data_IF_592509129073
#
_entry.id   IF_592509129073
#
_cell.length_a   1.000
_cell.length_b   1.000
_cell.length_c   1.000
_cell.angle_alpha   90.00
_cell.angle_beta   90.00
_cell.angle_gamma   90.00
#
_symmetry.space_group_name_H-M   'P 1'
#
loop_
_entity.id
_entity.type
_entity.pdbx_description
1 polymer ?
#
# COMPACT_ATOMS: atom_id res chain seq x y z
N UNK A 1 21.03 -41.30 24.35
CA UNK A 1 20.97 -40.59 23.17
C UNK A 1 20.21 -39.09 23.08
N UNK A 2 20.66 -38.09 23.33
CA UNK A 2 20.11 -37.15 22.93
C UNK A 2 20.90 -35.88 22.44
N UNK A 3 21.42 -36.70 21.43
CA UNK A 3 22.23 -35.74 20.27
C UNK A 3 22.17 -34.46 19.77
N UNK A 4 20.77 -34.49 20.11
CA UNK A 4 19.69 -33.06 19.84
C UNK A 4 19.93 -31.79 20.71
N UNK A 5 19.87 -32.60 21.93
CA UNK A 5 20.15 -31.28 23.19
C UNK A 5 21.88 -31.16 23.39
N UNK A 6 22.37 -31.96 22.86
CA UNK A 6 23.77 -31.39 23.46
C UNK A 6 24.37 -30.51 22.18
N UNK A 7 23.94 -30.92 20.89
CA UNK A 7 23.92 -30.19 19.57
C UNK A 7 23.32 -28.27 20.01
N UNK A 8 22.33 -28.36 20.09
CA UNK A 8 21.48 -27.20 21.26
C UNK A 8 22.39 -26.47 22.26
N UNK A 9 22.76 -27.35 23.22
CA UNK A 9 23.53 -26.31 24.03
C UNK A 9 25.12 -26.03 23.61
N UNK A 10 25.72 -26.74 22.85
CA UNK A 10 26.86 -26.37 22.67
C UNK A 10 26.56 -25.09 21.18
N UNK A 11 25.71 -25.40 20.34
CA UNK A 11 26.04 -24.20 18.90
C UNK A 11 25.17 -23.10 18.94
N UNK A 12 24.12 -23.67 19.60
CA UNK A 12 22.61 -22.46 19.27
C UNK A 12 22.89 -21.40 20.80
N UNK A 13 22.87 -21.69 22.03
CA UNK A 13 23.11 -21.34 23.35
C UNK A 13 23.79 -19.87 23.41
N UNK A 14 25.06 -19.90 22.81
CA UNK A 14 26.16 -18.75 22.81
C UNK A 14 25.89 -17.79 21.83
N UNK A 15 25.17 -18.48 19.72
CA UNK A 15 24.94 -17.30 19.78
C UNK A 15 23.47 -16.65 19.93
N UNK A 16 22.30 -17.42 20.28
CA UNK A 16 21.88 -16.25 21.29
C UNK A 16 21.73 -15.47 22.42
N UNK A 17 22.50 -15.95 23.45
CA UNK A 17 23.28 -14.60 24.08
C UNK A 17 24.25 -13.49 23.28
N UNK A 18 24.58 -13.85 22.59
CA UNK A 18 25.59 -12.42 21.46
C UNK A 18 24.31 -11.47 20.70
N UNK A 19 23.19 -12.30 20.30
CA UNK A 19 21.86 -11.17 19.74
C UNK A 19 21.38 -11.16 21.08
N UNK A 20 21.22 -10.70 22.69
CA UNK A 20 20.60 -9.92 23.59
C UNK A 20 20.66 -8.81 23.45
N UNK A 21 19.67 -7.97 22.84
CA UNK A 21 19.91 -6.72 22.85
C UNK A 21 19.87 -6.08 23.86
N UNK A 22 20.61 -4.74 24.16
CA UNK A 22 21.10 -3.88 25.27
C UNK A 22 20.13 -2.92 25.49
N UNK A 23 18.79 -3.14 26.58
CA UNK A 23 17.68 -2.99 27.05
C UNK A 23 17.42 -1.33 26.78
N UNK A 24 18.74 -0.83 26.97
CA UNK A 24 19.65 0.91 27.44
C UNK A 24 19.14 2.03 26.00
N UNK A 25 18.95 1.17 24.65
CA UNK A 25 19.24 1.75 24.19
C UNK A 25 17.78 2.00 22.88
N UNK A 26 17.04 1.13 22.74
CA UNK A 26 15.69 0.89 21.91
C UNK A 26 14.48 1.73 22.81
N UNK A 27 14.73 2.58 23.75
CA UNK A 27 13.84 3.39 24.34
C UNK A 27 13.97 4.57 23.53
N UNK A 28 15.17 5.07 23.62
CA UNK A 28 15.42 6.74 23.19
C UNK A 28 14.82 6.77 21.31
N UNK A 29 14.73 5.61 20.91
CA UNK A 29 14.35 5.76 19.20
C UNK A 29 13.63 5.21 19.05
N UNK A 30 12.17 4.57 19.98
CA UNK A 30 10.75 4.40 19.72
C UNK A 30 9.85 5.64 20.35
N UNK A 31 10.37 6.99 20.94
CA UNK A 31 9.73 8.39 21.38
C UNK A 31 10.09 8.84 19.90
N UNK A 32 11.16 8.76 19.18
CA UNK A 32 11.05 10.06 18.08
C UNK A 32 10.75 9.57 17.20
N UNK A 33 10.01 7.90 16.93
CA UNK A 33 9.21 7.70 15.77
C UNK A 33 7.83 7.70 15.70
N UNK A 34 7.10 7.84 17.50
CA UNK A 34 6.08 8.07 17.71
C UNK A 34 5.50 9.06 17.78
N UNK A 35 6.20 10.43 17.74
CA UNK A 35 5.64 11.80 17.62
C UNK A 35 5.09 12.31 16.39
N UNK A 36 6.02 11.66 15.08
CA UNK A 36 5.71 12.05 13.83
C UNK A 36 4.54 11.51 13.30
N UNK A 37 4.37 9.90 13.76
CA UNK A 37 3.42 9.36 13.28
C UNK A 37 2.06 10.24 13.56
N UNK A 38 1.83 10.20 14.89
CA UNK A 38 0.72 11.49 15.52
C UNK A 38 -0.06 12.60 14.42
N UNK A 39 1.29 13.13 14.16
CA UNK A 39 0.83 14.35 13.53
C UNK A 39 0.66 14.42 11.71
N UNK A 40 0.92 13.03 11.48
CA UNK A 40 0.62 12.50 10.17
C UNK A 40 -0.59 12.33 9.92
N UNK A 41 -1.26 11.68 11.43
CA UNK A 41 -2.40 10.86 11.10
C UNK A 41 -3.67 12.21 11.31
N UNK A 42 -2.86 13.44 12.09
CA UNK A 42 -3.90 14.10 12.51
C UNK A 42 -4.27 14.93 11.60
N UNK A 43 -3.62 14.76 10.68
CA UNK A 43 -3.85 15.89 9.35
C UNK A 43 -4.45 15.04 8.66
N UNK A 44 -4.36 14.07 8.33
CA UNK A 44 -5.55 13.14 7.38
C UNK A 44 -6.77 12.98 8.12
N UNK A 45 -6.93 13.18 9.20
CA UNK A 45 -8.58 13.22 10.15
C UNK A 45 -9.31 15.03 9.72
N UNK A 46 -8.07 16.01 9.98
CA UNK A 46 -8.83 17.20 9.25
C UNK A 46 -8.91 17.59 8.18
N UNK A 47 -7.96 17.26 6.74
CA UNK A 47 -8.48 17.16 5.50
C UNK A 47 -9.69 16.19 4.99
N UNK A 48 -10.29 15.23 6.12
CA UNK A 48 -11.11 14.20 5.44
C UNK A 48 -12.39 14.67 6.02
N UNK A 49 -12.76 15.74 6.82
CA UNK A 49 -14.15 16.47 7.54
C UNK A 49 -14.50 14.97 7.76
N UNK A 50 -14.08 13.96 8.46
CA UNK A 50 -14.55 13.09 9.81
C UNK A 50 -14.61 13.72 11.29
N UNK A 51 -15.93 14.76 11.42
CA UNK A 51 -16.50 14.82 12.32
C UNK A 51 -16.89 13.55 13.26
N UNK A 52 -15.66 13.06 14.16
CA UNK A 52 -15.47 12.35 15.43
C UNK A 52 -16.50 13.14 16.29
N UNK A 53 -17.67 13.60 16.49
CA UNK A 53 -18.61 13.59 17.70
C UNK A 53 -18.52 12.50 18.60
N UNK A 54 -17.40 12.58 19.42
CA UNK A 54 -17.57 11.68 20.65
C UNK A 54 -18.09 12.39 22.11
N UNK A 55 -19.13 12.98 22.12
CA UNK A 55 -19.67 13.39 23.32
C UNK A 55 -19.38 12.06 24.12
N UNK A 56 -19.01 11.98 25.27
CA UNK A 56 -19.11 11.22 26.30
C UNK A 56 -20.14 11.67 26.99
N UNK A 57 -21.02 10.27 27.44
CA UNK A 57 -22.32 10.64 28.61
C UNK A 57 -22.59 9.22 28.95
N UNK A 58 -22.42 8.76 29.79
CA UNK A 58 -22.55 7.87 30.44
C UNK A 58 -24.06 7.59 31.22
N UNK A 59 -24.17 6.03 31.28
CA UNK A 59 -25.69 6.19 31.90
C UNK A 59 -26.97 5.07 31.18
N UNK A 60 -27.22 4.17 30.89
CA UNK A 60 -27.99 3.41 31.49
C UNK A 60 -29.24 2.53 30.45
N UNK A 61 -29.36 1.20 30.73
CA UNK A 61 -30.14 0.28 30.28
C UNK A 61 -31.09 0.03 29.01
N UNK A 62 -30.79 -1.48 28.65
CA UNK A 62 -31.73 -2.33 28.17
C UNK A 62 -32.56 -1.48 26.76
N UNK A 63 -32.28 -2.59 25.84
CA UNK A 63 -33.42 -3.39 25.17
C UNK A 63 -32.50 -4.21 24.24
N UNK A 64 -32.92 -5.46 23.30
CA UNK A 64 -32.48 -5.91 22.40
C UNK A 64 -32.67 -5.33 20.87
N UNK A 65 -31.82 -5.69 20.18
CA UNK A 65 -32.49 -5.92 18.60
C UNK A 65 -30.98 -6.63 18.10
N UNK A 66 -31.20 -8.01 17.95
CA UNK A 66 -30.05 -8.49 16.91
C UNK A 66 -29.81 -7.67 15.60
N UNK A 67 -28.89 -7.10 15.43
CA UNK A 67 -28.54 -6.74 14.17
C UNK A 67 -27.35 -7.93 13.79
N UNK A 68 -27.63 -9.01 13.37
CA UNK A 68 -26.82 -10.05 12.53
C UNK A 68 -25.57 -8.82 11.68
N UNK A 69 -24.68 -9.42 12.17
CA UNK A 69 -23.36 -8.63 11.65
C UNK A 69 -23.39 -9.85 9.95
N UNK A 70 -24.29 -9.18 9.03
CA UNK A 70 -23.91 -9.73 7.48
C UNK A 70 -22.38 -9.73 7.49
N UNK A 71 -21.63 -10.96 7.78
CA UNK A 71 -20.32 -11.09 7.43
C UNK A 71 -20.11 -10.56 5.77
N UNK A 72 -19.94 -9.35 5.81
CA UNK A 72 -19.58 -9.10 4.11
C UNK A 72 -18.46 -10.35 3.51
N UNK A 73 -19.05 -10.75 2.78
CA UNK A 73 -18.47 -11.64 1.94
C UNK A 73 -17.91 -10.78 1.00
N UNK A 74 -16.73 -10.33 0.78
CA UNK A 74 -16.09 -9.76 0.28
C UNK A 74 -16.07 -10.80 -1.06
N UNK A 75 -17.22 -9.87 -2.37
CA UNK A 75 -17.61 -10.43 -3.67
C UNK A 75 -16.18 -10.58 -4.10
N UNK A 76 -15.67 -11.61 -5.18
CA UNK A 76 -14.63 -11.67 -5.99
C UNK A 76 -14.24 -10.37 -6.60
N UNK A 77 -13.41 -9.60 -6.72
CA UNK A 77 -13.72 -8.32 -7.54
C UNK A 77 -13.86 -8.71 -9.15
N UNK A 78 -14.73 -8.98 -10.07
CA UNK A 78 -14.79 -8.97 -11.53
C UNK A 78 -13.82 -8.13 -11.91
N UNK A 79 -12.93 -9.25 -13.22
CA UNK A 79 -12.36 -8.74 -14.00
C UNK A 79 -12.16 -7.53 -14.80
N UNK A 80 -12.87 -6.57 -14.97
CA UNK A 80 -13.73 -5.40 -14.79
C UNK A 80 -13.11 -4.65 -13.88
N UNK A 81 -13.66 -4.66 -13.18
CA UNK A 81 -13.77 -3.58 -11.50
C UNK A 81 -11.98 -3.90 -10.92
N UNK A 82 -11.66 -4.98 -11.11
CA UNK A 82 -9.88 -5.35 -11.46
C UNK A 82 -9.00 -4.08 -12.36
N UNK A 83 -9.10 -4.24 -13.27
CA UNK A 83 -8.45 -3.64 -14.41
C UNK A 83 -9.02 -1.76 -13.93
N UNK A 84 -10.56 -1.53 -13.59
CA UNK A 84 -11.03 -0.21 -13.36
C UNK A 84 -10.40 0.13 -12.39
N UNK A 85 -10.06 -0.71 -11.31
CA UNK A 85 -9.40 -0.16 -10.02
C UNK A 85 -7.62 0.25 -10.12
N UNK A 86 -7.01 -0.45 -10.37
CA UNK A 86 -5.94 0.15 -11.38
C UNK A 86 -5.87 1.46 -11.82
N UNK A 87 -6.69 1.63 -13.02
CA UNK A 87 -6.91 2.83 -13.78
C UNK A 87 -7.42 4.02 -12.83
N UNK A 88 -7.87 3.89 -11.71
CA UNK A 88 -8.55 4.44 -10.60
C UNK A 88 -7.49 4.96 -10.05
N UNK A 89 -6.57 4.24 -9.06
CA UNK A 89 -5.55 4.20 -8.53
C UNK A 89 -4.43 4.94 -8.97
N UNK A 90 -4.00 4.63 -10.49
CA UNK A 90 -2.90 5.51 -11.56
C UNK A 90 -3.69 7.03 -11.62
N UNK A 91 -4.95 7.21 -12.13
CA UNK A 91 -5.20 8.60 -11.90
C UNK A 91 -5.41 9.19 -10.67
N UNK A 92 -5.82 8.88 -9.70
CA UNK A 92 -6.16 9.66 -8.35
C UNK A 92 -4.64 9.93 -7.60
N UNK A 93 -3.70 8.70 -7.36
CA UNK A 93 -2.78 8.31 -6.88
C UNK A 93 -1.47 8.74 -7.46
N UNK A 94 -1.15 8.64 -8.68
CA UNK A 94 0.03 8.54 -9.05
C UNK A 94 0.30 9.76 -9.90
N UNK A 95 -0.76 9.82 -11.13
CA UNK A 95 -0.97 10.54 -11.81
C UNK A 95 -0.70 12.30 -11.32
N UNK A 96 -1.45 13.18 -11.03
CA UNK A 96 -1.17 14.23 -10.25
C UNK A 96 -0.01 14.46 -9.68
N UNK A 97 0.82 13.69 -9.24
CA UNK A 97 1.74 13.88 -8.59
C UNK A 97 3.34 13.59 -9.82
N UNK A 98 2.95 12.69 -10.47
CA UNK A 98 3.72 12.35 -11.75
C UNK A 98 3.98 14.29 -12.78
N UNK A 99 2.34 14.61 -12.91
CA UNK A 99 2.24 15.53 -13.77
C UNK A 99 3.09 16.66 -13.01
N UNK A 100 2.81 17.28 -11.85
CA UNK A 100 3.27 18.54 -11.15
C UNK A 100 5.14 17.83 -10.82
N UNK A 101 5.83 16.94 -10.96
CA UNK A 101 7.22 16.54 -11.15
C UNK A 101 7.45 16.83 -12.46
N UNK A 102 6.98 16.84 -13.91
CA UNK A 102 7.30 16.53 -14.44
C UNK A 102 7.39 18.33 -15.34
N UNK A 103 7.08 19.23 -14.34
CA UNK A 103 6.59 20.70 -14.53
C UNK A 103 8.13 21.49 -13.90
N UNK A 104 8.06 20.35 -12.86
CA UNK A 104 9.45 21.16 -11.79
C UNK A 104 10.60 19.95 -11.18
N UNK A 105 10.62 19.39 -12.63
CA UNK A 105 11.91 18.47 -12.26
C UNK A 105 12.90 19.30 -12.24
N UNK A 106 14.19 18.94 -11.30
CA UNK A 106 15.56 19.30 -11.17
C UNK A 106 16.62 18.58 -10.55
N UNK A 107 17.30 17.47 -11.73
CA UNK A 107 18.20 16.58 -11.23
C UNK A 107 19.25 17.12 -10.06
N UNK A 108 19.28 18.29 -9.98
CA UNK A 108 20.07 18.52 -8.52
C UNK A 108 19.68 18.54 -7.53
N UNK A 109 18.08 18.42 -7.35
CA UNK A 109 17.57 18.16 -5.93
C UNK A 109 16.78 16.49 -5.88
N UNK A 110 17.75 16.31 -5.06
CA UNK A 110 17.26 14.82 -4.51
C UNK A 110 16.66 14.31 -4.30
N UNK A 111 15.29 15.15 -3.71
CA UNK A 111 14.38 14.84 -3.60
C UNK A 111 13.19 14.65 -4.51
N UNK A 112 13.53 15.55 -5.74
CA UNK A 112 12.54 15.13 -6.64
C UNK A 112 13.32 13.59 -7.82
N UNK A 113 14.56 13.31 -7.83
CA UNK A 113 15.27 12.18 -7.93
C UNK A 113 14.59 11.09 -7.40
N UNK A 114 14.13 10.83 -6.11
CA UNK A 114 13.78 10.43 -5.18
C UNK A 114 12.05 10.03 -5.42
N UNK A 115 11.52 11.25 -5.73
CA UNK A 115 9.66 11.01 -6.14
C UNK A 115 10.14 10.25 -7.61
N UNK A 116 11.03 10.96 -8.51
CA UNK A 116 11.13 10.32 -9.85
C UNK A 116 10.82 8.41 -9.45
N UNK A 117 12.11 8.02 -8.91
CA UNK A 117 12.11 6.67 -8.86
C UNK A 117 11.11 6.01 -7.98
N UNK A 118 10.20 6.43 -7.05
CA UNK A 118 9.44 6.45 -6.30
C UNK A 118 7.85 6.05 -7.20
N UNK A 119 7.77 7.11 -8.09
CA UNK A 119 6.72 6.91 -9.26
C UNK A 119 7.09 5.70 -9.96
N UNK A 120 7.78 5.92 -10.52
CA UNK A 120 8.33 4.50 -12.06
C UNK A 120 8.21 3.33 -11.32
N UNK A 121 9.07 2.96 -9.74
CA UNK A 121 8.28 1.66 -9.05
C UNK A 121 6.49 1.46 -8.86
N UNK A 122 6.18 2.52 -8.54
CA UNK A 122 4.41 2.51 -8.47
C UNK A 122 4.13 2.51 -9.87
N UNK A 123 4.38 2.94 -10.15
CA UNK A 123 4.06 2.26 -11.85
C UNK A 123 4.16 1.13 -12.66
N UNK A 124 5.19 0.27 -12.53
CA UNK A 124 5.46 -1.00 -12.36
C UNK A 124 4.94 -1.92 -11.79
N UNK A 125 4.27 -1.89 -10.52
CA UNK A 125 3.75 -2.66 -9.93
C UNK A 125 2.16 -2.51 -10.34
N UNK A 126 1.27 -1.68 -10.67
CA UNK A 126 0.66 -1.07 -11.72
C UNK A 126 0.61 -2.10 -12.73
N UNK A 127 1.19 -2.25 -13.43
CA UNK A 127 1.61 -3.04 -14.83
C UNK A 127 0.99 -4.80 -14.08
N UNK A 128 2.33 -5.12 -13.20
CA UNK A 128 1.89 -6.08 -12.81
C UNK A 128 0.85 -6.69 -11.97
N UNK A 129 0.29 -5.72 -11.54
CA UNK A 129 -0.94 -5.95 -11.16
C UNK A 129 -2.34 -6.28 -12.20
N UNK A 130 -2.05 -5.63 -13.27
CA UNK A 130 -2.58 -5.46 -14.55
C UNK A 130 -2.12 -6.93 -15.14
N UNK A 131 -1.45 -7.32 -15.57
CA UNK A 131 -0.93 -8.81 -16.42
C UNK A 131 -1.16 -9.91 -15.27
N UNK A 132 -1.28 -9.46 -14.07
CA UNK A 132 -2.14 -10.76 -13.01
C UNK A 132 -3.50 -10.59 -13.56
N UNK A 133 -4.35 -9.81 -14.46
CA UNK A 133 -5.81 -9.88 -14.57
C UNK A 133 -5.68 -11.32 -15.56
N UNK A 134 -5.69 -12.40 -15.45
CA UNK A 134 -5.95 -13.82 -16.41
C UNK A 134 -7.36 -13.91 -16.62
N UNK A 135 -7.77 -13.95 -18.33
CA UNK A 135 -9.15 -13.65 -18.88
C UNK A 135 -9.15 -15.10 -19.78
N UNK A 136 -8.97 -16.18 -18.69
CA UNK A 136 -8.68 -17.53 -19.36
C UNK A 136 -10.10 -18.12 -19.62
N UNK A 137 -11.03 -17.50 -18.22
CA UNK A 137 -12.29 -18.22 -18.37
C UNK A 137 -13.87 -17.70 -19.12
N UNK A 138 -13.13 -16.05 -19.59
CA UNK A 138 -13.85 -15.51 -20.32
C UNK A 138 -13.80 -16.00 -21.99
N UNK A 139 -14.66 -15.76 -22.48
CA UNK A 139 -15.06 -15.92 -23.91
C UNK A 139 -16.06 -15.21 -24.24
N UNK A 140 -15.93 -15.06 -26.11
CA UNK A 140 -16.67 -14.30 -27.23
C UNK A 140 -16.32 -13.05 -26.82
N UNK A 141 -17.56 -11.50 -26.90
CA UNK A 141 -16.77 -10.55 -27.62
C UNK A 141 -16.67 -9.87 -25.80
N UNK A 142 -17.08 -10.42 -24.69
CA UNK A 142 -16.86 -9.78 -23.24
C UNK A 142 -15.45 -10.14 -23.33
N UNK A 143 -14.32 -11.19 -23.86
CA UNK A 143 -13.31 -11.29 -24.13
C UNK A 143 -12.32 -10.35 -24.84
N UNK A 144 -12.88 -9.74 -25.19
CA UNK A 144 -12.43 -9.02 -26.56
C UNK A 144 -12.13 -7.41 -25.88
N UNK A 145 -12.86 -6.89 -25.50
CA UNK A 145 -13.51 -5.99 -24.68
C UNK A 145 -12.66 -5.81 -23.07
N UNK A 146 -12.48 -6.44 -22.22
CA UNK A 146 -11.93 -6.78 -21.38
C UNK A 146 -10.07 -6.86 -21.81
N UNK A 147 -9.45 -7.56 -22.94
CA UNK A 147 -8.16 -6.98 -23.46
C UNK A 147 -8.40 -6.00 -23.98
N UNK A 148 -8.57 -5.25 -24.56
CA UNK A 148 -9.26 -3.72 -25.20
C UNK A 148 -8.80 -2.69 -23.85
N UNK A 149 -9.68 -2.45 -22.69
CA UNK A 149 -10.11 -2.04 -21.56
C UNK A 149 -8.16 -2.06 -21.18
N UNK A 150 -8.32 -3.27 -20.53
CA UNK A 150 -6.75 -3.66 -20.06
C UNK A 150 -5.33 -3.13 -21.14
N UNK A 151 -5.10 -3.35 -22.55
CA UNK A 151 -4.27 -2.61 -23.26
C UNK A 151 -4.69 -0.81 -23.02
N UNK A 152 -5.56 -0.49 -22.81
CA UNK A 152 -5.62 0.62 -23.04
C UNK A 152 -5.19 1.22 -21.82
N UNK A 153 -5.40 0.69 -20.65
CA UNK A 153 -4.84 0.91 -19.40
C UNK A 153 -2.72 1.19 -19.28
N UNK A 154 -2.86 -0.05 -19.78
CA UNK A 154 -0.92 -0.27 -19.62
C UNK A 154 -0.67 0.50 -20.70
N UNK A 155 -1.02 0.85 -21.82
CA UNK A 155 -0.06 1.65 -22.56
C UNK A 155 -0.46 3.05 -21.98
N UNK A 156 -1.54 4.24 -21.45
CA UNK A 156 -1.37 4.65 -20.83
C UNK A 156 -0.64 5.18 -19.22
N UNK A 157 -0.18 4.27 -17.95
CA UNK A 157 0.54 3.60 -17.83
C UNK A 157 1.97 4.18 -18.37
N UNK A 158 2.31 3.05 -19.48
CA UNK A 158 3.55 3.10 -19.79
C UNK A 158 3.88 4.24 -20.36
N UNK A 159 3.01 5.07 -20.99
CA UNK A 159 3.23 6.49 -21.69
C UNK A 159 3.93 7.14 -20.59
N UNK A 160 3.29 6.91 -19.45
CA UNK A 160 3.57 8.09 -18.18
C UNK A 160 5.44 7.53 -17.47
N UNK A 161 5.41 6.28 -17.63
CA UNK A 161 7.19 5.34 -17.53
C UNK A 161 7.73 6.03 -18.45
N UNK A 162 7.48 5.86 -19.88
CA UNK A 162 8.65 6.29 -20.69
C UNK A 162 8.81 8.02 -20.81
N UNK A 163 7.75 8.95 -20.06
CA UNK A 163 8.01 10.27 -19.78
C UNK A 163 9.01 10.51 -18.44
N UNK A 164 8.83 9.64 -17.65
CA UNK A 164 9.61 9.89 -16.51
C UNK A 164 10.75 9.80 -16.75
N UNK A 165 11.14 8.09 -17.36
CA UNK A 165 12.57 8.05 -17.70
C UNK A 165 13.08 8.66 -18.76
N UNK A 166 12.73 9.70 -18.97
CA UNK A 166 13.54 10.82 -20.01
C UNK A 166 13.76 12.06 -18.99
N UNK A 167 13.59 12.01 -18.01
CA UNK A 167 13.84 12.84 -16.82
C UNK A 167 15.07 12.21 -15.94
N UNK A 168 16.22 11.93 -17.15
CA UNK A 168 17.71 11.14 -16.52
C UNK A 168 18.46 12.74 -16.33
#
# INVERSE_FOLDING_TARGET
>A
MNCIIDFYRANLKPLVAQYAPDDSEVSSTLYMTGAAAIIVTAIIWRSLGISSSNRIKRQQAKKKDSKHKKDVKLEPLTFEKKIDNVRLRFNKEYKPGIDQLLENYDPADKDKVYQRNFYNEMLLKLLIELDGVELVEVQGERKIALKEQRKGVIREIQTHLKTLDKLI
#
